data_IF_004691842622
#
_entry.id   IF_004691842622
#
_cell.length_a   1.000
_cell.length_b   1.000
_cell.length_c   1.000
_cell.angle_alpha   90.00
_cell.angle_beta   90.00
_cell.angle_gamma   90.00
#
_symmetry.space_group_name_H-M   'P 1'
#
loop_
_entity.id
_entity.type
_entity.pdbx_description
1 polymer ?
#
# COMPACT_ATOMS: atom_id res chain seq x y z
N UNK A 1 -4.71 -30.54 11.98
CA UNK A 1 -4.36 -30.69 10.76
C UNK A 1 -3.63 -29.51 10.73
N UNK A 2 -2.25 -29.52 9.90
CA UNK A 2 -1.32 -28.41 9.21
C UNK A 2 -1.25 -27.91 8.36
N UNK A 3 -1.58 -26.84 8.12
CA UNK A 3 -1.62 -26.11 7.01
C UNK A 3 -0.63 -24.95 6.63
N UNK A 4 -0.22 -24.96 5.43
CA UNK A 4 1.25 -24.09 5.19
C UNK A 4 0.73 -22.82 3.85
N UNK A 5 0.94 -21.87 3.98
CA UNK A 5 0.45 -21.26 3.03
C UNK A 5 1.69 -20.28 2.21
N UNK A 6 1.55 -20.67 0.97
CA UNK A 6 3.45 -20.13 0.51
C UNK A 6 2.81 -19.26 -1.00
N UNK A 7 4.11 -17.62 -0.65
CA UNK A 7 3.82 -17.15 -1.88
C UNK A 7 5.13 -17.53 -2.88
N UNK A 8 4.51 -17.64 -3.79
CA UNK A 8 4.95 -18.46 -5.46
C UNK A 8 5.12 -16.62 -6.30
N UNK A 9 6.45 -15.97 -6.20
CA UNK A 9 6.17 -15.22 -7.39
C UNK A 9 6.87 -15.29 -8.61
N UNK A 10 6.36 -15.64 -10.01
CA UNK A 10 7.11 -15.40 -10.91
C UNK A 10 7.69 -14.31 -11.85
N UNK A 11 8.55 -14.44 -12.67
CA UNK A 11 8.59 -13.71 -13.66
C UNK A 11 7.74 -13.69 -14.16
N UNK A 12 7.65 -12.77 -16.01
CA UNK A 12 6.87 -12.31 -16.78
C UNK A 12 6.81 -13.81 -17.53
N UNK A 13 8.14 -14.59 -17.95
CA UNK A 13 8.15 -15.67 -18.41
C UNK A 13 7.90 -17.06 -17.94
N UNK A 14 6.80 -16.85 -17.01
CA UNK A 14 6.13 -17.69 -15.99
C UNK A 14 7.57 -18.45 -14.95
N UNK A 15 8.63 -18.38 -14.65
CA UNK A 15 9.59 -18.86 -13.64
C UNK A 15 9.74 -18.36 -12.75
N UNK A 16 9.37 -19.07 -11.46
CA UNK A 16 9.33 -18.88 -10.20
C UNK A 16 11.09 -18.78 -9.84
N UNK A 17 10.95 -17.18 -9.50
CA UNK A 17 11.58 -16.12 -8.88
C UNK A 17 12.16 -16.60 -7.02
N UNK A 18 11.06 -16.46 -6.55
CA UNK A 18 10.99 -16.55 -5.20
C UNK A 18 9.66 -17.42 -4.44
N UNK A 19 10.05 -18.27 -3.81
CA UNK A 19 8.68 -18.73 -2.97
C UNK A 19 8.97 -19.02 -1.41
N UNK A 20 7.78 -17.59 -0.67
CA UNK A 20 8.36 -17.39 0.91
C UNK A 20 6.77 -17.64 1.50
N UNK A 21 7.55 -18.69 2.40
CA UNK A 21 6.42 -18.61 3.60
C UNK A 21 5.96 -17.66 3.91
N UNK A 22 4.41 -17.74 3.89
CA UNK A 22 3.22 -16.91 4.42
C UNK A 22 3.25 -17.25 5.71
N UNK A 23 2.36 -18.35 6.12
CA UNK A 23 2.08 -18.49 7.60
C UNK A 23 2.10 -20.35 7.86
N UNK A 24 1.87 -20.90 8.90
CA UNK A 24 1.65 -22.09 9.13
C UNK A 24 1.00 -22.37 10.12
N UNK A 25 -0.61 -22.61 9.42
CA UNK A 25 -1.77 -22.78 10.62
C UNK A 25 -1.32 -24.01 11.31
N UNK A 26 -1.86 -24.19 12.22
CA UNK A 26 -2.39 -25.56 12.86
C UNK A 26 -3.90 -25.15 13.39
N UNK A 27 -4.53 -26.69 12.85
CA UNK A 27 -6.43 -26.71 13.17
C UNK A 27 -6.98 -27.82 13.89
N UNK A 28 -7.20 -27.42 15.04
CA UNK A 28 -8.24 -28.58 15.60
C UNK A 28 -9.84 -28.77 14.70
N UNK A 29 -9.60 -30.11 14.29
CA UNK A 29 -11.05 -30.41 13.91
C UNK A 29 -11.95 -30.67 15.05
N UNK A 30 -11.74 -30.49 16.06
CA UNK A 30 -12.89 -30.43 17.06
C UNK A 30 -14.08 -30.02 18.03
N UNK A 31 -13.43 -28.56 17.84
CA UNK A 31 -13.86 -27.30 17.89
C UNK A 31 -14.61 -26.38 17.00
N UNK A 32 -15.76 -26.26 16.66
CA UNK A 32 -16.22 -25.38 15.56
C UNK A 32 -15.86 -23.91 15.55
N UNK A 33 -15.33 -23.14 16.73
CA UNK A 33 -14.51 -22.39 16.30
C UNK A 33 -13.40 -22.30 15.55
N UNK A 34 -12.65 -23.36 15.39
CA UNK A 34 -11.47 -23.43 14.73
C UNK A 34 -11.46 -24.46 13.48
N UNK A 35 -12.69 -24.30 13.17
CA UNK A 35 -13.09 -24.51 11.22
C UNK A 35 -12.98 -23.75 10.55
N UNK A 36 -12.11 -23.81 9.66
CA UNK A 36 -11.74 -23.03 8.69
C UNK A 36 -10.56 -21.84 8.79
N UNK A 37 -10.91 -21.06 8.42
CA UNK A 37 -10.18 -19.39 8.40
C UNK A 37 -10.78 -18.70 9.42
N UNK A 38 -10.06 -17.80 10.70
CA UNK A 38 -10.59 -17.03 11.93
C UNK A 38 -10.49 -15.72 10.99
N UNK A 39 -11.00 -14.62 10.90
CA UNK A 39 -10.33 -13.62 10.85
C UNK A 39 -9.54 -13.34 11.09
N UNK A 40 -8.98 -13.43 12.64
CA UNK A 40 -7.68 -13.10 13.36
C UNK A 40 -6.61 -13.88 12.36
N UNK A 41 -6.64 -15.21 12.32
CA UNK A 41 -6.20 -15.49 11.63
C UNK A 41 -5.47 -15.18 9.44
N UNK A 42 -6.38 -15.09 9.13
CA UNK A 42 -6.50 -14.13 7.87
C UNK A 42 -5.84 -12.82 7.70
N UNK A 43 -6.12 -12.28 8.63
CA UNK A 43 -5.31 -10.81 8.59
C UNK A 43 -4.34 -10.82 8.66
N UNK A 44 -2.97 -11.55 9.44
CA UNK A 44 -1.81 -11.92 9.35
C UNK A 44 -1.36 -12.02 7.29
N UNK A 45 -1.72 -13.23 7.44
CA UNK A 45 -1.18 -13.69 6.09
C UNK A 45 -1.75 -12.34 4.72
N UNK A 46 -2.90 -11.86 4.60
CA UNK A 46 -2.71 -10.95 4.06
C UNK A 46 -2.01 -9.35 3.98
N UNK A 47 -2.01 -9.48 5.02
CA UNK A 47 -0.93 -8.12 5.37
C UNK A 47 0.68 -8.66 4.52
N UNK A 48 1.04 -9.84 4.81
CA UNK A 48 2.12 -10.13 4.69
C UNK A 48 2.22 -10.71 2.96
N UNK A 49 1.13 -11.06 2.49
CA UNK A 49 1.16 -11.05 1.07
C UNK A 49 1.07 -9.52 0.21
N UNK A 50 0.19 -8.56 1.31
CA UNK A 50 0.34 -7.20 0.14
C UNK A 50 1.97 -6.71 0.71
N UNK A 51 2.35 -6.36 2.09
CA UNK A 51 3.60 -6.18 1.95
C UNK A 51 4.86 -6.75 0.88
N UNK A 52 5.08 -8.00 0.59
CA UNK A 52 5.22 -8.83 -0.99
C UNK A 52 5.18 -8.33 -1.82
N UNK A 53 3.88 -7.96 -2.31
CA UNK A 53 3.28 -7.56 -2.94
C UNK A 53 3.94 -6.38 -3.80
N UNK A 54 3.77 -5.45 -2.82
CA UNK A 54 4.54 -3.92 -2.85
C UNK A 54 5.56 -3.77 -3.06
N UNK A 55 6.60 -4.63 -2.10
CA UNK A 55 7.91 -4.58 -2.02
C UNK A 55 8.43 -4.97 -3.94
N UNK A 56 7.91 -5.80 -4.42
CA UNK A 56 8.23 -6.01 -5.98
C UNK A 56 7.79 -5.03 -6.38
N UNK A 57 7.05 -4.36 -6.82
CA UNK A 57 5.85 -3.79 -7.57
C UNK A 57 6.76 -2.44 -7.59
N UNK A 58 7.14 -2.14 -6.29
CA UNK A 58 8.38 -0.70 -5.71
C UNK A 58 9.73 -0.98 -6.62
N UNK A 59 10.51 -2.14 -6.26
CA UNK A 59 11.44 -2.72 -7.23
C UNK A 59 11.36 -2.64 -8.25
N UNK A 60 10.49 -3.09 -8.81
CA UNK A 60 10.67 -3.34 -10.63
C UNK A 60 10.55 -1.64 -11.06
N UNK A 61 9.49 -1.02 -10.26
CA UNK A 61 9.12 -0.20 -10.76
C UNK A 61 10.69 1.61 -10.59
N UNK A 62 11.36 0.99 -9.36
CA UNK A 62 12.73 1.65 -9.57
C UNK A 62 13.65 1.12 -10.48
N UNK A 63 13.34 -0.31 -10.84
CA UNK A 63 14.15 -0.90 -11.60
C UNK A 63 14.63 0.18 -13.17
N UNK A 64 13.23 0.05 -13.52
CA UNK A 64 12.96 1.00 -14.93
C UNK A 64 13.44 2.08 -14.39
N UNK A 65 13.32 2.75 -13.53
CA UNK A 65 13.96 4.31 -13.31
C UNK A 65 15.71 5.08 -12.92
N UNK A 66 16.05 3.37 -13.45
CA UNK A 66 17.31 3.62 -12.81
C UNK A 66 18.51 4.41 -13.44
N UNK A 67 18.38 4.47 -14.67
CA UNK A 67 19.27 5.21 -16.29
C UNK A 67 18.14 6.39 -16.34
N UNK A 68 18.48 7.57 -17.07
CA UNK A 68 18.28 8.24 -17.96
C UNK A 68 17.93 7.77 -19.12
N UNK A 69 16.04 7.57 -19.19
CA UNK A 69 15.28 7.75 -20.75
C UNK A 69 15.75 8.18 -22.17
N UNK A 70 16.51 9.63 -22.05
CA UNK A 70 17.04 9.95 -22.96
C UNK A 70 18.47 9.32 -23.72
N UNK A 71 19.34 9.57 -22.69
CA UNK A 71 20.67 8.45 -22.76
C UNK A 71 21.08 7.59 -22.47
N UNK A 72 20.37 7.08 -21.93
CA UNK A 72 20.75 5.73 -21.13
C UNK A 72 21.81 5.52 -20.22
N UNK A 73 22.14 6.72 -19.84
CA UNK A 73 23.52 6.85 -18.52
C UNK A 73 22.78 6.70 -17.07
N UNK A 74 23.17 5.60 -16.46
CA UNK A 74 22.95 5.33 -14.93
C UNK A 74 23.15 6.61 -13.85
N UNK A 75 21.77 6.64 -13.21
CA UNK A 75 22.06 7.99 -12.43
C UNK A 75 22.13 7.90 -11.32
N UNK A 76 22.85 8.50 -10.71
CA UNK A 76 23.43 8.74 -9.47
C UNK A 76 22.51 8.94 -7.89
N UNK A 77 22.69 8.30 -7.01
CA UNK A 77 21.64 8.07 -5.99
C UNK A 77 22.39 9.38 -5.22
N UNK A 78 21.27 9.86 -4.15
CA UNK A 78 22.05 11.07 -3.60
C UNK A 78 21.44 10.97 -1.98
N UNK A 79 20.60 9.85 -1.69
CA UNK A 79 19.97 9.49 -0.39
C UNK A 79 19.04 8.77 -0.77
N UNK A 80 18.32 7.87 0.13
CA UNK A 80 17.08 7.98 0.71
C UNK A 80 15.83 8.47 0.93
N UNK A 81 15.17 7.74 0.57
CA UNK A 81 13.26 8.64 1.17
C UNK A 81 12.36 7.50 1.28
N UNK A 82 11.62 7.74 2.86
CA UNK A 82 10.79 6.84 2.83
C UNK A 82 9.39 7.18 2.50
N UNK A 83 8.16 6.76 2.38
CA UNK A 83 6.89 7.15 2.00
C UNK A 83 6.13 5.89 2.73
N UNK A 84 5.28 6.43 3.54
CA UNK A 84 4.21 5.60 4.00
C UNK A 84 2.74 5.08 3.05
N UNK A 85 2.34 4.55 2.92
CA UNK A 85 1.59 3.54 1.89
C UNK A 85 0.63 3.36 2.83
N UNK A 86 -1.01 3.68 2.71
CA UNK A 86 -1.90 2.80 3.54
C UNK A 86 -2.61 2.15 2.72
N UNK A 87 -3.06 1.42 2.62
CA UNK A 87 -4.50 -0.20 2.23
C UNK A 87 -5.17 -1.05 3.32
N UNK A 88 -6.04 -1.54 2.33
CA UNK A 88 -7.28 -2.31 3.49
C UNK A 88 -6.56 -3.18 4.17
N UNK A 89 -5.44 -3.55 4.01
CA UNK A 89 -4.26 -4.79 4.44
C UNK A 89 -2.94 -4.21 5.58
N UNK A 90 -3.04 -3.23 5.87
CA UNK A 90 -1.97 -2.20 6.56
C UNK A 90 -1.39 -1.06 6.06
N UNK A 91 -0.55 -0.41 6.81
CA UNK A 91 0.71 0.61 6.06
C UNK A 91 1.45 0.15 5.94
N UNK A 92 2.37 0.32 4.96
CA UNK A 92 3.72 0.25 4.56
C UNK A 92 4.70 0.89 4.07
N UNK A 93 5.66 1.15 5.09
CA UNK A 93 6.39 1.93 4.75
C UNK A 93 7.36 1.42 3.27
N UNK A 94 7.88 2.47 2.18
CA UNK A 94 8.20 2.28 1.02
C UNK A 94 9.54 3.14 1.01
N UNK A 95 10.46 2.21 0.65
CA UNK A 95 11.75 3.06 0.40
C UNK A 95 12.35 3.84 -0.95
N UNK A 96 12.57 4.77 -1.32
CA UNK A 96 12.53 5.24 -2.88
C UNK A 96 14.50 6.08 -2.39
N UNK A 97 14.85 5.57 -3.68
CA UNK A 97 16.10 6.66 -3.64
C UNK A 97 15.48 7.77 -4.43
N UNK A 98 16.87 9.03 -3.67
CA UNK A 98 16.89 10.38 -4.54
C UNK A 98 18.37 10.22 -5.80
N UNK A 99 16.79 10.46 -6.49
CA UNK A 99 18.26 10.10 -7.95
C UNK A 99 18.19 11.69 -8.40
N UNK A 100 19.57 12.02 -8.93
CA UNK A 100 20.29 13.10 -10.12
C UNK A 100 19.53 13.12 -10.74
N UNK A 101 19.43 14.11 -11.35
CA UNK A 101 18.66 13.96 -13.10
C UNK A 101 19.90 14.16 -13.67
N UNK A 102 19.87 13.75 -14.74
CA UNK A 102 20.94 13.94 -15.91
C UNK A 102 21.48 14.80 -16.46
N UNK A 103 23.09 15.56 -16.97
CA UNK A 103 22.89 16.46 -17.12
C UNK A 103 22.69 16.62 -18.48
N UNK A 104 22.00 15.25 -19.65
CA UNK A 104 22.20 15.69 -21.01
C UNK A 104 20.78 16.31 -21.00
N UNK A 105 20.21 17.00 -20.26
CA UNK A 105 18.68 17.84 -20.15
C UNK A 105 18.86 18.86 -19.44
N UNK A 106 18.28 20.01 -19.74
CA UNK A 106 17.97 21.33 -18.44
C UNK A 106 16.95 20.59 -17.55
N UNK A 107 17.06 20.24 -16.35
CA UNK A 107 15.94 20.03 -15.41
C UNK A 107 15.53 21.19 -14.81
N UNK A 108 14.47 21.47 -14.33
CA UNK A 108 14.01 22.45 -12.96
C UNK A 108 14.44 22.35 -11.85
N UNK A 109 14.79 21.22 -11.42
CA UNK A 109 15.69 20.53 -10.50
C UNK A 109 16.52 19.83 -10.38
N UNK A 110 17.40 19.49 -9.21
CA UNK A 110 18.75 19.04 -9.55
C UNK A 110 18.57 17.49 -9.21
N UNK A 111 17.38 16.73 -8.68
CA UNK A 111 17.23 15.60 -8.30
C UNK A 111 15.48 15.47 -8.24
N UNK A 112 15.41 13.76 -8.19
CA UNK A 112 13.84 13.53 -8.34
C UNK A 112 13.58 12.21 -7.46
N UNK A 113 12.24 12.28 -6.95
CA UNK A 113 11.75 10.83 -6.77
C UNK A 113 11.18 10.22 -7.11
N UNK A 114 11.57 8.15 -7.54
CA UNK A 114 11.05 8.15 -8.66
C UNK A 114 9.45 7.56 -8.22
N UNK A 115 9.55 6.94 -6.93
CA UNK A 115 7.99 6.80 -6.02
C UNK A 115 7.19 7.73 -5.99
N UNK A 116 7.45 9.29 -6.51
CA UNK A 116 6.52 10.13 -6.02
C UNK A 116 5.58 10.34 -7.61
N UNK A 117 6.51 10.06 -8.87
CA UNK A 117 5.36 9.88 -9.58
C UNK A 117 4.33 8.74 -9.59
N UNK A 118 4.78 7.55 -8.90
CA UNK A 118 4.46 6.50 -9.49
C UNK A 118 3.00 6.40 -7.66
N UNK A 119 3.18 7.17 -6.84
CA UNK A 119 2.86 7.39 -5.39
C UNK A 119 2.16 8.89 -5.41
N UNK A 120 1.43 9.08 -6.05
CA UNK A 120 0.46 10.52 -5.87
C UNK A 120 0.01 10.69 -4.68
N UNK A 121 -0.59 9.32 -3.92
CA UNK A 121 -1.45 9.36 -3.03
C UNK A 121 -0.67 8.36 -1.78
N UNK A 122 -1.07 8.96 -0.40
CA UNK A 122 -0.38 8.15 0.65
C UNK A 122 -1.45 6.98 0.99
N UNK A 123 -2.89 6.76 0.24
CA UNK A 123 -4.01 6.15 0.55
C UNK A 123 -4.00 5.18 -1.22
N UNK A 124 -4.58 3.92 -0.53
CA UNK A 124 -4.60 3.31 -1.70
C UNK A 124 -6.25 3.75 -1.91
N UNK A 125 -6.73 3.64 -3.33
CA UNK A 125 -8.29 3.75 -3.91
C UNK A 125 -8.97 3.20 -3.12
N UNK A 126 -9.01 1.79 -2.55
CA UNK A 126 -10.04 0.97 -2.02
C UNK A 126 -10.30 1.14 -0.82
N UNK A 127 -9.12 1.62 0.43
CA UNK A 127 -9.31 2.07 1.69
C UNK A 127 -9.55 3.60 1.26
N UNK A 128 -9.72 4.24 0.46
CA UNK A 128 -10.06 5.69 0.68
C UNK A 128 -11.97 5.24 0.30
N UNK A 129 -12.00 4.49 -0.70
CA UNK A 129 -13.47 4.01 -1.01
C UNK A 129 -14.19 3.52 0.52
N UNK A 130 -13.60 2.85 0.84
CA UNK A 130 -14.07 2.33 2.37
C UNK A 130 -14.60 2.76 3.53
N UNK A 131 -13.53 3.63 3.88
CA UNK A 131 -13.51 5.12 4.68
C UNK A 131 -14.68 5.99 4.06
N UNK A 132 -14.31 6.48 3.02
CA UNK A 132 -15.82 7.25 2.61
C UNK A 132 -17.68 7.07 3.12
N UNK A 133 -17.19 5.16 2.11
CA UNK A 133 -18.90 4.46 2.17
C UNK A 133 -19.37 4.33 3.37
N UNK A 134 -17.85 4.01 4.69
CA UNK A 134 -18.57 3.48 5.60
C UNK A 134 -18.92 5.29 6.79
N UNK A 135 -18.11 6.31 6.46
CA UNK A 135 -18.25 7.71 7.08
C UNK A 135 -19.44 8.42 6.48
N UNK A 136 -20.16 7.40 5.76
CA UNK A 136 -21.41 8.42 4.80
C UNK A 136 -22.71 7.34 5.88
N UNK A 137 -22.44 6.32 5.95
CA UNK A 137 -23.47 5.56 6.87
C UNK A 137 -23.54 5.69 8.53
N UNK A 138 -21.85 5.93 9.25
CA UNK A 138 -21.89 6.19 11.13
C UNK A 138 -21.00 7.03 10.85
N UNK A 139 -21.18 7.65 12.60
CA UNK A 139 -19.83 8.40 12.27
C UNK A 139 -18.53 7.55 11.80
N UNK A 140 -17.60 8.88 12.07
CA UNK A 140 -16.39 8.74 12.10
C UNK A 140 -15.77 7.77 12.86
N UNK A 141 -15.75 7.40 14.39
CA UNK A 141 -15.51 6.76 15.40
C UNK A 141 -15.89 5.41 14.81
N UNK A 142 -16.81 5.34 14.59
CA UNK A 142 -17.88 3.65 14.47
C UNK A 142 -17.02 3.50 13.18
N UNK A 143 -16.48 4.06 12.30
CA UNK A 143 -16.15 4.23 11.01
C UNK A 143 -14.44 3.06 11.41
N UNK A 144 -13.93 4.04 12.20
CA UNK A 144 -12.40 3.33 12.57
C UNK A 144 -12.50 2.06 12.82
N UNK A 145 -13.76 1.89 14.11
CA UNK A 145 -13.44 0.52 14.76
C UNK A 145 -14.36 -0.36 14.51
N UNK A 146 -15.03 -0.33 13.10
CA UNK A 146 -15.47 -1.22 12.11
C UNK A 146 -14.37 -1.66 11.17
N UNK A 147 -13.57 -0.79 10.74
CA UNK A 147 -12.49 -0.71 9.80
C UNK A 147 -11.63 -1.50 10.19
N UNK A 148 -11.12 -1.12 11.52
CA UNK A 148 -9.92 -1.98 12.41
C UNK A 148 -10.10 -3.66 13.01
N UNK A 149 -11.73 -3.50 13.25
CA UNK A 149 -12.42 -4.92 13.52
C UNK A 149 -12.60 -6.11 12.59
N UNK A 150 -12.25 -5.67 11.00
CA UNK A 150 -12.58 -6.56 10.24
C UNK A 150 -11.05 -6.48 9.20
N UNK A 151 -10.19 -5.44 8.83
CA UNK A 151 -9.19 -5.27 8.07
C UNK A 151 -8.04 -5.40 9.02
N UNK A 152 -7.04 -6.03 8.45
CA UNK A 152 -5.76 -6.13 9.11
C UNK A 152 -4.86 -4.53 9.05
N UNK A 153 -5.49 -3.61 9.46
CA UNK A 153 -5.04 -2.02 9.76
C UNK A 153 -4.39 -1.74 10.89
N UNK A 154 -3.44 -1.05 10.62
CA UNK A 154 -2.65 -0.17 12.25
C UNK A 154 -3.47 0.21 13.11
N UNK A 155 -3.11 0.34 14.10
CA UNK A 155 -3.50 1.36 15.35
C UNK A 155 -3.64 2.47 14.82
N UNK A 156 -2.71 3.26 14.23
CA UNK A 156 -2.33 4.29 13.34
C UNK A 156 -3.23 4.73 12.82
N UNK A 157 -4.38 4.00 12.25
CA UNK A 157 -6.05 4.62 11.75
C UNK A 157 -6.30 5.59 12.73
N UNK A 158 -6.78 6.73 12.49
CA UNK A 158 -7.53 7.24 13.49
C UNK A 158 -8.73 8.22 13.09
N UNK A 159 -9.74 8.60 13.87
CA UNK A 159 -10.75 9.76 13.56
C UNK A 159 -10.41 10.72 12.49
N UNK A 160 -9.11 11.02 13.12
CA UNK A 160 -8.96 12.81 12.66
C UNK A 160 -8.47 12.24 10.41
N UNK A 161 -7.39 10.87 10.46
CA UNK A 161 -6.88 10.46 9.06
C UNK A 161 -8.55 9.89 8.27
N UNK A 162 -9.25 9.42 8.91
CA UNK A 162 -10.59 9.33 8.20
C UNK A 162 -11.11 10.22 7.78
N UNK A 163 -11.06 11.45 8.28
CA UNK A 163 -12.29 12.61 8.17
C UNK A 163 -11.31 13.18 7.11
N UNK A 164 -10.18 13.65 7.74
CA UNK A 164 -9.29 14.24 6.04
C UNK A 164 -9.04 13.39 5.02
N UNK A 165 -8.94 12.22 4.66
CA UNK A 165 -9.16 11.52 3.51
C UNK A 165 -10.45 11.74 2.72
N UNK A 166 -11.61 11.28 3.76
CA UNK A 166 -13.04 11.16 3.35
C UNK A 166 -13.56 12.93 2.50
N UNK A 167 -13.12 13.99 3.34
CA UNK A 167 -13.41 15.06 3.18
C UNK A 167 -12.46 15.87 1.64
N UNK A 168 -11.12 15.14 1.33
CA UNK A 168 -10.35 15.69 0.76
C UNK A 168 -11.14 14.97 -0.66
N UNK A 169 -11.88 13.87 -0.79
CA UNK A 169 -12.84 12.62 -1.81
C UNK A 169 -14.04 14.24 -2.18
N UNK A 170 -14.64 14.35 -1.27
CA UNK A 170 -15.79 14.86 -1.59
C UNK A 170 -15.56 16.21 -2.22
N UNK A 171 -15.51 16.48 -3.44
CA UNK A 171 -15.52 18.03 -4.29
C UNK A 171 -16.17 18.49 -3.13
N UNK A 172 -15.74 19.96 -3.26
CA UNK A 172 -16.42 20.68 -2.26
C UNK A 172 -17.20 21.98 -3.69
N UNK A 173 -18.54 21.28 -3.21
CA UNK A 173 -19.44 22.11 -4.57
C UNK A 173 -19.26 23.74 -4.18
N UNK A 174 -18.55 24.34 -5.77
CA UNK A 174 -18.78 25.90 -5.09
C UNK A 174 -20.22 26.50 -4.72
N UNK A 175 -20.02 26.73 -3.32
CA UNK A 175 -21.10 27.36 -2.90
C UNK A 175 -22.32 28.21 -4.05
N UNK A 176 -23.11 28.14 -4.72
CA UNK A 176 -23.93 28.73 -5.27
C UNK A 176 -24.43 30.60 -4.90
N UNK A 177 -23.31 31.39 -5.13
CA UNK A 177 -23.93 32.82 -4.92
C UNK A 177 -25.48 33.12 -4.62
N UNK A 178 -25.94 33.14 -3.68
CA UNK A 178 -27.24 33.36 -3.92
C UNK A 178 -27.19 35.19 -4.27
N UNK A 179 -27.29 35.52 -5.14
CA UNK A 179 -28.39 37.21 -5.88
C UNK A 179 -29.21 37.22 -5.64
#
# INVERSE_FOLDING_TARGET
>A
MRVKLQLVMCSDDGREETVTDIVILQKDCQRIEQLGLTLTEAKQPLKTIQQRVLQRQVEASLNSCSSCPDCGTPLKTTGYHTRSFRTLFGTFKLFSPRLFHCGCRRHKTTSFRPLASLLTESVSPELLFMETKWSSLVSYGLTVDALKGFLPLDVTLDVKTVRHDTLEVIPIKPSVARG
#
